data_IF_699885091937
#
_entry.id   IF_699885091937
#
_cell.length_a   1.000
_cell.length_b   1.000
_cell.length_c   1.000
_cell.angle_alpha   90.00
_cell.angle_beta   90.00
_cell.angle_gamma   90.00
#
_symmetry.space_group_name_H-M   'P 1'
#
loop_
_entity.id
_entity.type
_entity.pdbx_description
1 polymer ?
#
# COMPACT_ATOMS: atom_id res chain seq x y z
N UNK A 1 -27.97 0.41 -15.28
CA UNK A 1 -26.41 0.41 -15.22
C UNK A 1 -25.78 -0.69 -15.52
N UNK A 2 -24.69 -1.10 -16.16
CA UNK A 2 -24.29 -2.30 -15.79
C UNK A 2 -23.51 -2.24 -14.57
N UNK A 3 -23.14 -3.49 -13.47
CA UNK A 3 -22.25 -3.55 -12.62
C UNK A 3 -21.31 -4.35 -12.92
N UNK A 4 -20.24 -4.36 -12.55
CA UNK A 4 -18.78 -4.88 -12.79
C UNK A 4 -18.29 -4.80 -11.60
N UNK A 5 -17.38 -5.69 -11.30
CA UNK A 5 -16.68 -5.82 -10.08
C UNK A 5 -15.61 -5.72 -10.70
N UNK A 6 -14.51 -4.95 -9.77
CA UNK A 6 -13.02 -4.69 -9.84
C UNK A 6 -11.95 -5.04 -9.02
N UNK A 7 -10.60 -5.78 -9.57
CA UNK A 7 -9.82 -6.06 -8.06
C UNK A 7 -8.01 -5.45 -8.55
N UNK A 8 -7.72 -5.28 -7.04
CA UNK A 8 -6.52 -4.39 -7.66
C UNK A 8 -5.93 -4.81 -5.61
N UNK A 9 -4.62 -4.97 -5.89
CA UNK A 9 -3.86 -5.59 -4.76
C UNK A 9 -2.65 -4.61 -5.08
N UNK A 10 -1.87 -4.71 -3.31
CA UNK A 10 -0.84 -3.53 -2.94
C UNK A 10 -0.99 -3.86 -1.53
N UNK A 11 0.03 -2.50 -1.12
CA UNK A 11 0.04 -2.76 0.29
C UNK A 11 0.89 -1.46 0.66
N UNK A 12 1.11 -2.00 2.05
CA UNK A 12 1.86 -0.65 2.82
C UNK A 12 3.53 -1.44 3.30
N UNK A 13 4.52 -0.36 2.58
CA UNK A 13 5.92 -0.78 2.61
C UNK A 13 6.43 0.02 3.94
N UNK A 14 6.78 -0.72 5.12
CA UNK A 14 7.17 -0.23 5.98
C UNK A 14 8.62 -0.53 6.56
N UNK A 15 9.25 0.79 7.64
CA UNK A 15 10.16 0.26 8.22
C UNK A 15 9.68 0.90 9.68
N UNK A 16 10.93 0.24 10.67
CA UNK A 16 10.99 0.95 11.83
C UNK A 16 12.49 1.78 12.00
N UNK A 17 12.05 3.06 12.27
CA UNK A 17 13.77 3.66 13.22
C UNK A 17 13.59 4.32 14.19
N UNK A 18 14.86 5.29 14.21
CA UNK A 18 14.62 5.34 15.86
C UNK A 18 13.53 6.87 16.21
N UNK A 19 12.92 6.90 14.85
CA UNK A 19 11.55 8.30 14.93
C UNK A 19 10.73 7.28 15.07
N UNK A 20 10.46 6.07 14.92
CA UNK A 20 9.52 5.40 14.77
C UNK A 20 8.80 4.74 13.53
N UNK A 21 7.90 4.34 13.30
CA UNK A 21 7.20 3.59 11.96
C UNK A 21 7.22 4.73 10.89
N UNK A 22 7.95 3.78 9.46
CA UNK A 22 7.99 5.29 8.49
C UNK A 22 7.24 4.19 7.15
N UNK A 23 5.89 4.65 6.35
CA UNK A 23 6.00 3.99 5.27
C UNK A 23 5.73 4.76 4.02
N UNK A 24 5.70 4.24 2.95
CA UNK A 24 6.16 4.51 1.52
C UNK A 24 4.92 4.90 0.95
N UNK A 25 4.53 5.92 0.77
CA UNK A 25 3.64 6.80 -0.55
C UNK A 25 3.88 6.86 -1.43
N UNK A 26 3.24 6.74 -2.41
CA UNK A 26 3.61 7.33 -3.99
C UNK A 26 2.61 8.88 -4.57
N UNK A 27 3.02 9.37 -5.48
CA UNK A 27 2.21 10.58 -5.93
C UNK A 27 2.06 10.54 -7.35
N UNK A 28 1.40 11.41 -7.46
CA UNK A 28 1.03 12.39 -8.98
C UNK A 28 1.11 13.70 -8.56
N UNK A 29 2.68 14.36 -8.82
CA UNK A 29 2.73 15.94 -8.45
C UNK A 29 1.44 16.89 -9.04
N UNK A 30 1.18 16.61 -10.31
CA UNK A 30 0.29 17.33 -11.13
C UNK A 30 -1.26 17.24 -10.85
N UNK A 31 -1.42 15.97 -10.07
CA UNK A 31 -2.70 15.72 -9.87
C UNK A 31 -3.05 16.22 -8.15
N UNK A 32 -1.62 16.45 -7.95
CA UNK A 32 -1.59 16.45 -6.10
C UNK A 32 -2.01 15.55 -5.55
N UNK A 33 -2.35 14.16 -5.62
CA UNK A 33 -2.77 12.96 -5.26
C UNK A 33 -1.60 12.06 -4.37
N UNK A 34 -1.60 11.44 -3.23
CA UNK A 34 -0.75 10.60 -2.68
C UNK A 34 -1.67 9.56 -2.26
N UNK A 35 -1.04 8.38 -2.74
CA UNK A 35 -1.46 7.05 -2.22
C UNK A 35 -0.70 5.59 -2.45
N UNK A 36 -1.34 4.52 -1.61
CA UNK A 36 -0.80 3.21 -1.83
C UNK A 36 -0.58 2.94 -2.76
N UNK A 37 1.02 2.12 -2.44
CA UNK A 37 0.80 1.25 -3.99
C UNK A 37 -0.42 0.07 -4.21
N UNK A 38 -0.54 -0.01 -5.18
CA UNK A 38 -1.36 -0.99 -5.94
C UNK A 38 -2.00 -1.32 -7.35
N UNK A 39 -2.01 -2.08 -7.88
CA UNK A 39 -2.77 -2.11 -9.17
C UNK A 39 -3.25 -3.53 -9.49
N UNK A 40 -3.61 -3.93 -10.58
CA UNK A 40 -4.73 -4.95 -11.04
C UNK A 40 -3.99 -6.03 -11.20
N UNK A 41 -4.42 -7.44 -10.87
CA UNK A 41 -3.67 -8.37 -11.27
C UNK A 41 -4.00 -8.53 -12.45
N UNK A 42 -2.46 -9.32 -12.88
CA UNK A 42 -2.61 -10.05 -14.28
C UNK A 42 -3.67 -11.57 -14.35
N UNK A 43 -3.53 -11.84 -15.97
CA UNK A 43 -4.55 -13.14 -15.63
C UNK A 43 -3.11 -14.32 -15.56
N UNK A 44 -3.68 -15.08 -14.52
CA UNK A 44 -3.29 -16.39 -13.74
C UNK A 44 -2.36 -15.35 -12.78
N UNK A 45 -2.03 -14.55 -11.97
CA UNK A 45 -1.64 -14.05 -11.16
C UNK A 45 -2.63 -14.25 -9.98
N UNK A 46 -1.83 -14.59 -8.80
CA UNK A 46 -2.50 -14.71 -7.34
C UNK A 46 -2.81 -13.52 -6.69
N UNK A 47 -3.32 -12.93 -5.40
CA UNK A 47 -3.46 -11.29 -5.01
C UNK A 47 -2.29 -11.10 -4.38
N UNK A 48 -1.59 -11.70 -3.65
CA UNK A 48 -0.11 -11.92 -3.26
C UNK A 48 1.09 -11.35 -4.51
N UNK A 49 1.27 -12.25 -5.22
CA UNK A 49 1.59 -12.18 -6.60
C UNK A 49 1.91 -10.82 -6.96
N UNK A 50 0.42 -10.30 -7.50
CA UNK A 50 -0.13 -9.12 -7.86
C UNK A 50 0.44 -7.58 -6.94
N UNK A 51 -0.04 -8.01 -5.35
CA UNK A 51 0.73 -7.22 -4.28
C UNK A 51 1.96 -6.46 -5.04
N UNK A 52 2.85 -8.04 -4.50
CA UNK A 52 4.67 -7.28 -4.44
C UNK A 52 4.99 -7.15 -5.99
N UNK A 53 4.13 -7.70 -6.93
CA UNK A 53 4.63 -7.02 -8.44
C UNK A 53 4.23 -5.33 -8.02
N UNK A 54 3.49 -4.73 -8.03
CA UNK A 54 2.82 -3.99 -8.15
C UNK A 54 3.26 -2.36 -7.35
N UNK A 55 3.75 -3.49 -5.93
CA UNK A 55 4.27 -2.21 -4.37
C UNK A 55 5.95 -1.97 -5.81
N UNK A 56 6.47 -3.66 -5.75
CA UNK A 56 7.84 -2.90 -6.83
C UNK A 56 8.22 -2.06 -7.53
N UNK A 57 6.86 -2.43 -8.86
CA UNK A 57 7.19 -1.49 -9.99
C UNK A 57 6.82 -0.18 -9.34
N UNK A 58 5.59 0.37 -8.45
CA UNK A 58 5.67 1.50 -7.77
C UNK A 58 6.13 2.06 -7.30
N UNK A 59 6.95 1.74 -6.18
CA UNK A 59 8.30 2.39 -5.34
C UNK A 59 9.79 1.98 -6.16
N UNK A 60 10.13 1.35 -6.52
CA UNK A 60 11.12 0.67 -6.91
C UNK A 60 11.80 0.09 -5.84
N UNK A 61 11.38 -0.42 -4.74
CA UNK A 61 11.54 -1.65 -3.66
C UNK A 61 11.37 -3.02 -4.08
N UNK A 62 12.86 -3.53 -3.62
CA UNK A 62 12.64 -5.12 -3.69
C UNK A 62 11.95 -5.62 -2.27
N UNK A 63 10.59 -6.17 -1.90
CA UNK A 63 10.14 -6.39 -1.15
C UNK A 63 9.83 -7.83 -0.77
N UNK A 64 9.28 -8.29 0.76
CA UNK A 64 8.99 -9.22 0.90
C UNK A 64 7.85 -9.17 1.83
N UNK A 65 6.57 -9.75 1.31
CA UNK A 65 5.07 -9.85 1.81
C UNK A 65 5.19 -10.75 3.69
N UNK A 66 4.71 -10.27 4.42
CA UNK A 66 4.51 -10.23 5.60
C UNK A 66 3.30 -11.06 5.39
N UNK A 67 2.46 -10.07 6.10
CA UNK A 67 0.27 -10.69 6.12
C UNK A 67 -0.30 -9.42 5.72
N UNK A 68 -1.51 -9.93 5.56
CA UNK A 68 -2.36 -9.29 4.93
C UNK A 68 -2.88 -8.40 5.69
N UNK A 69 -3.33 -7.12 5.51
CA UNK A 69 -4.01 -5.85 6.47
C UNK A 69 -5.38 -6.42 6.52
N UNK A 70 -5.96 -6.15 5.15
CA UNK A 70 -7.58 -5.70 5.12
C UNK A 70 -7.87 -5.43 3.55
N UNK A 71 -8.84 -5.29 3.32
CA UNK A 71 -9.35 -4.84 1.89
C UNK A 71 -9.80 -3.49 2.30
N UNK A 72 -10.07 -2.79 1.03
CA UNK A 72 -10.92 -1.39 0.99
C UNK A 72 -11.77 -1.56 -0.06
N UNK A 73 -13.27 -0.98 0.23
CA UNK A 73 -14.05 -1.16 -1.03
C UNK A 73 -15.14 -0.12 -1.21
N UNK A 74 -15.26 0.16 -2.39
CA UNK A 74 -15.88 1.28 -2.46
C UNK A 74 -16.67 1.33 -4.34
N UNK A 75 -17.54 2.00 -4.72
CA UNK A 75 -18.29 2.29 -5.91
C UNK A 75 -17.71 3.58 -6.78
N UNK A 76 -17.48 3.09 -8.02
CA UNK A 76 -17.15 4.30 -8.84
C UNK A 76 -18.08 4.01 -10.40
N UNK A 77 -18.13 4.94 -10.94
CA UNK A 77 -18.59 4.96 -12.09
C UNK A 77 -17.66 5.55 -13.49
N UNK A 78 -17.90 4.13 -14.40
CA UNK A 78 -16.70 5.16 -15.80
C UNK A 78 -17.62 4.23 -17.00
N UNK A 79 -17.21 5.34 -17.67
CA UNK A 79 -17.71 4.80 -19.25
C UNK A 79 -19.38 3.47 -19.32
N UNK A 80 -20.43 4.96 -18.24
CA UNK A 80 -21.32 4.57 -17.60
C UNK A 80 -21.46 2.68 -17.45
N UNK A 81 -20.43 2.23 -17.20
CA UNK A 81 -20.39 1.14 -15.75
C UNK A 81 -20.22 1.07 -14.47
N UNK A 82 -20.76 0.46 -13.42
CA UNK A 82 -20.84 1.19 -12.10
C UNK A 82 -19.63 -0.11 -11.50
N UNK A 83 -18.52 0.54 -10.84
CA UNK A 83 -17.95 -0.64 -10.05
C UNK A 83 -17.50 -1.07 -9.42
N UNK A 84 -17.60 -2.05 -8.07
CA UNK A 84 -17.87 -2.74 -6.71
C UNK A 84 -16.14 -2.48 -6.88
N UNK A 85 -15.43 -1.83 -6.79
CA UNK A 85 -13.58 -1.80 -6.19
C UNK A 85 -13.55 -2.58 -5.49
N UNK A 86 -12.85 -3.60 -4.77
CA UNK A 86 -11.73 -3.97 -3.87
C UNK A 86 -10.64 -4.05 -4.14
N UNK A 87 -9.75 -3.40 -3.21
CA UNK A 87 -8.20 -3.59 -2.93
C UNK A 87 -7.67 -4.09 -1.54
N UNK A 88 -7.03 -5.40 -1.93
CA UNK A 88 -6.57 -5.74 -0.87
C UNK A 88 -4.88 -5.58 -0.87
N UNK A 89 -4.79 -5.16 0.34
CA UNK A 89 -3.35 -5.11 1.16
C UNK A 89 -2.67 -5.73 2.17
N UNK A 90 -1.52 -5.67 1.43
CA UNK A 90 -0.74 -6.50 2.40
C UNK A 90 0.04 -5.49 2.96
N UNK A 91 0.92 -6.20 4.18
CA UNK A 91 2.27 -5.55 5.29
C UNK A 91 3.74 -6.23 4.39
N UNK A 92 4.40 -5.21 3.83
CA UNK A 92 5.64 -5.42 2.93
C UNK A 92 6.92 -4.68 3.84
N UNK A 93 7.99 -5.44 3.80
CA UNK A 93 9.06 -5.46 4.41
C UNK A 93 10.42 -4.85 3.23
N UNK A 94 10.94 -3.54 3.40
CA UNK A 94 11.64 -3.47 2.40
C UNK A 94 13.19 -4.38 2.65
N UNK A 95 13.68 -5.52 1.06
CA UNK A 95 14.68 -5.94 1.02
C UNK A 95 15.73 -5.65 0.30
N UNK A 96 16.01 -4.59 -0.85
CA UNK A 96 16.90 -4.03 -1.39
C UNK A 96 16.13 -2.95 -2.30
N UNK A 97 16.27 -2.58 -3.32
CA UNK A 97 16.20 -1.61 -4.26
C UNK A 97 16.40 -0.19 -3.85
N UNK A 98 15.60 0.78 -4.59
CA UNK A 98 15.56 1.66 -4.63
C UNK A 98 14.30 2.70 -5.29
N UNK A 99 14.06 3.79 -4.32
CA UNK A 99 12.82 4.56 -4.61
C UNK A 99 12.82 4.95 -5.53
N UNK A 100 13.72 5.57 -6.20
CA UNK A 100 14.07 6.17 -7.85
C UNK A 100 14.44 5.24 -8.80
N UNK A 101 13.99 4.03 -8.29
CA UNK A 101 13.55 3.14 -9.40
C UNK A 101 12.24 2.89 -9.73
N UNK A 102 11.50 3.76 -8.92
CA UNK A 102 10.01 3.08 -9.45
C UNK A 102 9.39 3.92 -10.86
N UNK A 103 8.45 2.88 -11.40
CA UNK A 103 8.08 3.08 -12.45
C UNK A 103 7.59 4.56 -13.07
N UNK A 104 7.02 5.12 -14.12
CA UNK A 104 6.74 6.37 -14.70
C UNK A 104 5.06 6.54 -14.51
N UNK A 105 4.60 5.49 -13.66
CA UNK A 105 3.09 5.55 -13.43
C UNK A 105 2.58 6.95 -12.18
N UNK A 106 3.84 6.64 -11.26
CA UNK A 106 3.69 7.96 -10.54
C UNK A 106 5.29 8.89 -10.48
N UNK A 107 5.07 10.16 -10.45
CA UNK A 107 6.39 10.40 -9.92
C UNK A 107 7.22 10.96 -9.01
N UNK A 108 6.56 10.18 -7.68
CA UNK A 108 7.20 10.40 -6.34
C UNK A 108 6.94 9.15 -5.70
N UNK A 109 7.74 8.22 -4.92
CA UNK A 109 7.60 7.83 -4.42
C UNK A 109 8.68 8.05 -3.15
N UNK A 110 8.16 7.88 -1.69
CA UNK A 110 8.80 8.66 -0.47
C UNK A 110 8.28 7.75 0.55
N UNK A 111 9.47 8.05 1.80
CA UNK A 111 8.69 7.73 2.87
C UNK A 111 8.74 8.50 3.65
N UNK A 112 7.62 8.66 4.52
CA UNK A 112 6.97 9.66 5.64
C UNK A 112 7.07 8.46 6.84
N UNK A 113 7.19 9.50 8.20
CA UNK A 113 6.56 8.91 9.25
C UNK A 113 5.17 8.48 9.10
N UNK A 114 4.58 7.77 9.69
CA UNK A 114 2.97 7.34 9.80
C UNK A 114 2.04 8.47 10.06
N UNK A 115 2.18 9.19 10.78
CA UNK A 115 1.72 10.45 11.22
C UNK A 115 1.72 11.55 9.76
N UNK A 116 2.67 12.00 9.43
CA UNK A 116 2.72 12.73 8.07
C UNK A 116 2.22 12.13 6.61
N UNK A 117 2.56 10.29 6.77
CA UNK A 117 1.60 9.67 5.24
C UNK A 117 0.31 10.25 5.39
N UNK A 118 -0.59 9.81 6.86
CA UNK A 118 -1.91 10.10 6.95
C UNK A 118 -2.56 11.38 6.65
N UNK A 119 -1.55 12.30 6.85
CA UNK A 119 -1.91 14.06 6.72
C UNK A 119 -2.00 13.94 4.87
N UNK A 120 -0.90 13.61 4.27
CA UNK A 120 -1.14 13.56 2.75
C UNK A 120 -1.65 12.63 1.96
N UNK A 121 -1.86 11.77 2.14
CA UNK A 121 -2.68 10.77 1.58
C UNK A 121 -4.23 11.13 1.13
N UNK A 122 -4.67 10.81 -0.01
CA UNK A 122 -5.87 11.35 -0.29
C UNK A 122 -6.82 10.97 0.02
N UNK A 123 -6.51 10.11 0.67
CA UNK A 123 -7.79 8.93 0.59
C UNK A 123 -8.49 8.41 2.01
N UNK A 124 -8.92 8.74 2.76
CA UNK A 124 -9.49 8.39 4.27
C UNK A 124 -9.30 6.89 4.22
N UNK A 125 -9.90 6.14 3.06
CA UNK A 125 -10.12 4.80 3.53
C UNK A 125 -8.31 4.36 3.35
N UNK A 126 -7.33 4.84 2.53
CA UNK A 126 -6.20 4.25 2.64
C UNK A 126 -5.17 5.00 3.73
N UNK A 127 -5.85 6.05 4.58
CA UNK A 127 -5.08 6.69 5.93
C UNK A 127 -5.75 5.37 6.73
N UNK A 128 -6.88 5.08 6.99
CA UNK A 128 -7.37 3.75 7.95
C UNK A 128 -6.74 2.50 7.75
N UNK A 129 -6.13 2.38 6.13
CA UNK A 129 -4.92 1.21 6.21
C UNK A 129 -3.97 1.25 6.46
N UNK A 130 -2.90 2.56 6.80
CA UNK A 130 -2.20 2.91 6.88
C UNK A 130 -2.14 2.24 8.68
N UNK A 131 -3.12 2.78 9.04
CA UNK A 131 -3.28 3.11 10.74
C UNK A 131 -3.46 1.67 11.30
N UNK A 132 -4.23 0.42 11.01
CA UNK A 132 -4.27 -0.99 10.77
C UNK A 132 -2.93 -1.53 10.46
N UNK A 133 -2.00 -0.95 9.58
CA UNK A 133 -0.35 -1.33 9.31
C UNK A 133 0.19 -1.04 10.54
N UNK A 134 0.18 -0.07 11.10
CA UNK A 134 1.00 0.69 12.25
C UNK A 134 0.49 0.06 13.28
N UNK A 135 -0.81 -0.71 13.87
CA UNK A 135 -1.05 -1.23 14.84
C UNK A 135 -0.76 -2.97 14.76
N UNK A 136 -0.76 -3.37 13.65
CA UNK A 136 -0.21 -4.65 13.38
C UNK A 136 0.87 -4.77 13.84
N UNK A 137 2.34 -3.83 13.20
CA UNK A 137 3.73 -3.88 13.82
C UNK A 137 3.88 -3.46 15.04
N UNK A 138 3.19 -2.62 15.42
CA UNK A 138 3.31 -2.17 17.23
C UNK A 138 3.01 -3.70 18.04
N UNK A 139 1.75 -4.31 17.43
CA UNK A 139 1.48 -5.47 18.30
C UNK A 139 3.06 -6.58 18.24
N UNK A 140 3.32 -6.62 17.17
CA UNK A 140 4.36 -7.25 16.87
C UNK A 140 5.82 -7.62 17.47
N UNK A 141 6.17 -5.79 17.53
CA UNK A 141 7.24 -5.20 18.62
C UNK A 141 6.35 -5.64 20.24
N UNK A 142 5.26 -5.61 20.99
CA UNK A 142 4.78 -5.66 22.04
C UNK A 142 5.01 -7.33 22.38
N UNK A 143 5.14 -8.43 21.13
CA UNK A 143 4.90 -9.49 21.37
C UNK A 143 6.37 -10.08 21.55
N UNK A 144 7.25 -9.34 20.73
CA UNK A 144 8.57 -10.16 20.70
C UNK A 144 9.38 -9.55 21.83
N UNK A 145 9.12 -8.22 22.63
CA UNK A 145 9.29 -8.14 23.74
C UNK A 145 9.23 -8.90 25.20
N UNK A 146 7.75 -9.19 24.94
CA UNK A 146 7.09 -10.28 26.24
C UNK A 146 7.76 -11.90 25.87
N UNK A 147 8.26 -11.76 24.64
CA UNK A 147 8.52 -13.13 24.46
C UNK A 147 10.88 -13.17 24.69
N UNK A 148 10.86 -12.09 25.36
CA UNK A 148 12.23 -12.24 25.53
C UNK A 148 12.34 -11.83 27.33
N UNK A 149 11.44 -11.88 27.54
CA UNK A 149 11.62 -11.90 28.89
C UNK A 149 11.54 -12.93 29.72
#
# INVERSE_FOLDING_TARGET
>A
MRTESATSAGGVVYRVTERGMEVVIVGRSSEGIWGLPKGTPEPGENLLAAATREVREETGLEVAPEEKIGSIRYWFVRDRVRYHKTVHHYLFAPVGGSLEAHDAEYDRAEWFGVEEACRRLSYENEVGMVRKAAEVVARRAAAAREGKA
#
